data_IF_510746127798
#
_entry.id   IF_510746127798
#
_cell.length_a   1.000
_cell.length_b   1.000
_cell.length_c   1.000
_cell.angle_alpha   90.00
_cell.angle_beta   90.00
_cell.angle_gamma   90.00
#
_symmetry.space_group_name_H-M   'P 1'
#
loop_
_entity.id
_entity.type
_entity.pdbx_description
1 polymer ?
#
# COMPACT_ATOMS: atom_id res chain seq x y z
N UNK A 1 3.74 4.38 16.10
CA UNK A 1 3.80 4.92 14.69
C UNK A 1 2.42 5.37 14.31
N UNK A 2 1.70 4.03 13.85
CA UNK A 2 0.13 3.84 13.88
C UNK A 2 -0.70 5.04 14.21
N UNK A 3 -0.47 5.49 15.46
CA UNK A 3 -1.13 6.19 16.92
C UNK A 3 -0.95 7.72 16.31
N UNK A 4 0.15 7.74 15.94
CA UNK A 4 0.87 9.53 15.51
C UNK A 4 0.49 9.56 14.16
N UNK A 5 0.24 8.44 13.04
CA UNK A 5 -0.34 8.31 11.93
C UNK A 5 -1.84 8.98 12.18
N UNK A 6 -2.48 8.04 12.94
CA UNK A 6 -3.76 8.49 12.77
C UNK A 6 -4.43 9.71 13.69
N UNK A 7 -3.39 10.08 14.61
CA UNK A 7 -4.04 11.74 14.86
C UNK A 7 -3.58 12.42 14.13
N UNK A 8 -2.56 12.07 13.22
CA UNK A 8 -2.09 13.05 11.76
C UNK A 8 -3.11 13.34 10.72
N UNK A 9 -3.72 12.39 11.07
CA UNK A 9 -4.94 11.90 9.88
C UNK A 9 -5.62 12.84 10.28
N UNK A 10 -6.62 12.59 12.04
CA UNK A 10 -6.94 13.75 12.02
C UNK A 10 -6.95 14.75 12.49
N UNK A 11 -5.81 15.23 12.38
CA UNK A 11 -5.28 17.10 12.59
C UNK A 11 -5.40 17.65 11.51
N UNK A 12 -5.10 16.78 10.56
CA UNK A 12 -5.47 17.57 9.11
C UNK A 12 -6.82 17.18 8.22
N UNK A 13 -7.34 17.12 8.92
CA UNK A 13 -9.05 17.14 8.28
C UNK A 13 -9.46 15.98 7.09
N UNK A 14 -8.21 15.08 7.39
CA UNK A 14 -8.56 13.94 6.11
C UNK A 14 -9.56 12.84 6.44
N UNK A 15 -10.06 12.70 7.85
CA UNK A 15 -11.24 11.94 7.77
C UNK A 15 -12.25 12.59 7.31
N UNK A 16 -12.67 13.93 7.30
CA UNK A 16 -13.78 14.41 6.29
C UNK A 16 -13.53 14.32 5.02
N UNK A 17 -12.15 14.93 4.65
CA UNK A 17 -12.34 15.32 2.95
C UNK A 17 -11.98 13.94 2.50
N UNK A 18 -11.81 12.82 3.06
CA UNK A 18 -11.39 11.47 1.77
C UNK A 18 -12.45 10.36 2.33
N UNK A 19 -13.64 10.87 3.73
CA UNK A 19 -14.66 9.22 3.83
C UNK A 19 -15.63 10.49 4.40
N UNK A 20 -16.13 11.41 4.22
CA UNK A 20 -17.51 12.24 4.65
C UNK A 20 -18.08 12.63 4.05
N UNK A 21 -16.81 13.65 3.20
CA UNK A 21 -17.54 14.82 2.37
C UNK A 21 -17.56 14.23 0.82
N UNK A 22 -16.72 13.12 0.63
CA UNK A 22 -17.23 12.56 -1.17
C UNK A 22 -18.76 11.89 -1.17
N UNK A 23 -18.98 12.40 -2.52
CA UNK A 23 -20.60 11.51 -2.81
C UNK A 23 -20.52 10.01 -3.03
N UNK A 24 -19.68 9.93 -3.48
CA UNK A 24 -19.46 8.67 -4.26
C UNK A 24 -17.65 8.13 -3.31
N UNK A 25 -17.88 7.01 -3.10
CA UNK A 25 -16.42 5.97 -2.48
C UNK A 25 -16.44 4.78 -3.80
N UNK A 26 -15.04 4.58 -4.78
CA UNK A 26 -14.36 3.65 -5.16
C UNK A 26 -14.06 2.79 -4.18
N UNK A 27 -14.80 1.30 -4.18
CA UNK A 27 -14.53 0.02 -3.86
C UNK A 27 -14.06 -1.28 -4.46
N UNK A 28 -13.48 -1.93 -3.46
CA UNK A 28 -12.72 -3.12 -3.90
C UNK A 28 -13.29 -4.40 -4.06
N UNK A 29 -13.04 -4.55 -5.18
CA UNK A 29 -14.02 -5.87 -5.59
C UNK A 29 -14.52 -6.61 -4.07
N UNK A 30 -15.68 -7.30 -4.04
CA UNK A 30 -16.40 -7.82 -2.35
C UNK A 30 -16.43 -7.31 -1.73
N UNK A 31 -16.49 -5.68 -1.52
CA UNK A 31 -16.35 -5.08 -0.55
C UNK A 31 -17.25 -3.86 -0.77
N UNK A 32 -17.86 -3.62 -1.84
CA UNK A 32 -18.62 -2.88 -2.02
C UNK A 32 -19.84 -2.37 -0.91
N UNK A 33 -20.29 -3.56 -0.07
CA UNK A 33 -21.71 -3.50 1.25
C UNK A 33 -19.95 -2.48 2.30
N UNK A 34 -18.89 -1.89 2.39
CA UNK A 34 -18.48 -1.68 3.47
C UNK A 34 -18.47 0.19 3.40
N UNK A 35 -19.10 0.58 3.94
CA UNK A 35 -19.18 2.05 4.12
C UNK A 35 -19.32 3.00 5.15
N UNK A 36 -18.84 4.01 5.37
CA UNK A 36 -18.48 4.56 6.41
C UNK A 36 -19.16 4.90 7.30
N UNK A 37 -19.13 5.25 8.75
CA UNK A 37 -19.74 5.31 9.73
C UNK A 37 -20.82 6.64 9.62
N UNK A 38 -21.95 6.69 9.54
CA UNK A 38 -23.04 7.89 9.46
C UNK A 38 -22.55 8.76 11.03
N UNK A 39 -22.51 10.23 10.28
CA UNK A 39 -22.09 11.58 11.52
C UNK A 39 -20.97 11.24 12.15
N UNK A 40 -20.62 11.41 13.52
CA UNK A 40 -19.43 11.78 14.03
C UNK A 40 -19.00 10.34 14.17
N UNK A 41 -19.41 9.09 13.47
CA UNK A 41 -18.98 7.97 14.25
C UNK A 41 -17.33 7.33 13.27
N UNK A 42 -17.46 7.52 12.55
CA UNK A 42 -15.90 7.71 11.68
C UNK A 42 -14.83 8.47 12.84
N UNK A 43 -14.54 9.72 13.68
CA UNK A 43 -14.12 10.18 14.45
C UNK A 43 -14.12 9.19 15.46
N UNK A 44 -15.17 9.07 15.69
CA UNK A 44 -14.89 7.69 16.82
C UNK A 44 -13.91 6.42 16.92
N UNK A 45 -14.31 6.09 15.03
CA UNK A 45 -13.33 4.65 14.98
C UNK A 45 -11.95 5.34 14.98
N UNK A 46 -11.73 6.35 14.56
CA UNK A 46 -10.19 6.89 14.72
C UNK A 46 -9.69 7.15 15.97
N UNK A 47 -10.37 7.31 16.91
CA UNK A 47 -10.28 7.62 18.26
C UNK A 47 -9.99 6.13 18.47
N UNK A 48 -10.53 4.95 18.52
CA UNK A 48 -10.32 3.95 18.62
C UNK A 48 -8.87 2.97 17.90
N UNK A 49 -8.58 3.37 16.22
CA UNK A 49 -7.72 3.12 16.30
C UNK A 49 -6.05 3.48 16.98
N UNK A 50 -6.50 5.02 17.52
CA UNK A 50 -5.43 5.71 18.04
C UNK A 50 -5.40 5.15 19.64
N UNK A 51 -6.35 4.61 20.37
CA UNK A 51 -6.70 3.50 21.59
C UNK A 51 -5.82 2.57 21.40
N UNK A 52 -6.42 1.53 20.56
CA UNK A 52 -5.80 0.30 20.08
C UNK A 52 -4.41 -0.10 19.49
N UNK A 53 -4.21 1.41 19.22
CA UNK A 53 -2.36 1.17 18.76
C UNK A 53 -1.57 1.45 20.01
N UNK A 54 -1.85 2.24 21.01
CA UNK A 54 -1.40 2.67 22.39
C UNK A 54 -1.45 1.30 23.06
N UNK A 55 -2.53 0.64 23.00
CA UNK A 55 -2.39 -0.93 23.61
C UNK A 55 -1.70 -1.92 23.12
N UNK A 56 -1.98 -1.67 21.84
CA UNK A 56 -0.43 -2.63 21.10
C UNK A 56 0.74 -2.11 21.22
N UNK A 57 1.11 -1.38 21.45
CA UNK A 57 2.50 -0.87 21.66
C UNK A 57 2.68 -0.98 23.02
N UNK A 58 1.90 -0.69 24.14
CA UNK A 58 2.32 -1.06 25.89
C UNK A 58 2.35 -2.53 26.10
N UNK A 59 1.58 -3.16 25.24
CA UNK A 59 1.11 -4.72 25.49
C UNK A 59 0.25 -4.60 26.47
N UNK A 60 -0.95 -3.90 26.84
CA UNK A 60 -2.08 -3.74 27.08
C UNK A 60 -3.20 -4.66 26.49
N UNK A 61 -3.73 -5.61 27.16
CA UNK A 61 -5.01 -6.60 26.45
C UNK A 61 -4.08 -7.00 25.01
N UNK A 62 -3.15 -7.17 24.72
CA UNK A 62 -2.61 -7.45 23.32
C UNK A 62 -2.96 -8.47 22.76
N UNK A 63 -3.56 -9.38 22.39
CA UNK A 63 -4.34 -10.19 22.09
C UNK A 63 -5.20 -9.56 21.10
N UNK A 64 -6.31 -9.26 21.72
CA UNK A 64 -7.41 -8.31 21.54
C UNK A 64 -7.35 -7.30 20.94
N UNK A 65 -6.18 -6.49 21.33
CA UNK A 65 -5.79 -4.97 21.25
C UNK A 65 -5.90 -5.24 19.45
N UNK A 66 -4.82 -6.17 19.42
CA UNK A 66 -3.90 -6.56 18.25
C UNK A 66 -4.75 -6.79 16.80
N UNK A 67 -6.35 -7.43 17.15
CA UNK A 67 -6.83 -8.22 16.40
C UNK A 67 -7.76 -7.36 16.06
N UNK A 68 -8.24 -6.06 16.91
CA UNK A 68 -9.27 -5.18 16.86
C UNK A 68 -8.31 -4.29 16.20
N UNK A 69 -7.34 -3.70 16.44
CA UNK A 69 -6.48 -3.00 15.67
C UNK A 69 -6.40 -3.18 14.58
N UNK A 70 -6.01 -4.63 13.40
CA UNK A 70 -6.24 -4.98 12.18
C UNK A 70 -7.97 -5.15 12.00
N UNK A 71 -9.15 -5.18 12.15
CA UNK A 71 -10.22 -4.93 12.01
C UNK A 71 -10.32 -3.32 11.55
N UNK A 72 -10.12 -2.73 12.40
CA UNK A 72 -10.37 -1.34 12.57
C UNK A 72 -9.75 -0.63 12.06
N UNK A 73 -8.23 -0.80 11.43
CA UNK A 73 -7.17 -0.23 10.29
C UNK A 73 -7.77 -0.75 8.93
N UNK A 74 -8.14 -2.16 9.25
CA UNK A 74 -8.22 -2.90 7.23
C UNK A 74 -9.88 -2.13 6.95
N UNK A 75 -10.80 -2.02 7.96
CA UNK A 75 -11.93 -1.55 7.53
C UNK A 75 -11.83 -0.10 7.12
N UNK A 76 -10.99 0.89 7.40
CA UNK A 76 -10.69 2.04 7.02
C UNK A 76 -10.05 1.93 5.73
N UNK A 77 -9.21 1.15 5.46
CA UNK A 77 -8.70 0.68 4.38
C UNK A 77 -9.60 0.72 3.30
N UNK A 78 -10.74 -0.21 3.45
CA UNK A 78 -11.60 -0.94 2.45
C UNK A 78 -12.41 0.03 2.14
N UNK A 79 -12.58 1.06 2.92
CA UNK A 79 -14.00 2.30 2.30
C UNK A 79 -13.35 3.08 1.43
N UNK A 80 -11.80 3.37 1.05
CA UNK A 80 -12.21 4.12 -0.29
C UNK A 80 -10.55 4.11 -1.13
N UNK A 81 -10.83 3.17 -2.31
CA UNK A 81 -10.14 2.62 -3.49
C UNK A 81 -9.26 3.59 -3.64
N UNK A 82 -9.43 5.05 -3.66
CA UNK A 82 -8.92 5.76 -4.34
C UNK A 82 -7.80 6.08 -3.47
N UNK A 83 -7.66 5.92 -2.27
CA UNK A 83 -7.04 6.42 -1.03
C UNK A 83 -5.95 5.17 -0.52
N UNK A 84 -5.85 3.94 -1.46
CA UNK A 84 -5.07 3.31 -1.52
C UNK A 84 -3.43 3.32 -1.48
N UNK A 85 -2.63 2.91 -1.16
CA UNK A 85 -0.99 3.03 -0.52
C UNK A 85 -0.49 1.52 -0.52
N UNK A 86 0.55 1.16 -0.48
CA UNK A 86 1.00 0.16 -0.23
C UNK A 86 1.59 -0.01 1.09
N UNK A 87 1.85 0.79 2.11
CA UNK A 87 2.02 1.15 3.37
C UNK A 87 0.79 1.12 4.10
N UNK A 88 -0.20 1.31 3.41
CA UNK A 88 -1.39 0.95 4.47
C UNK A 88 -1.69 -0.64 4.53
N UNK A 89 -1.74 -0.82 3.29
CA UNK A 89 -1.46 -2.65 3.16
C UNK A 89 -0.79 -3.19 4.32
N UNK A 90 0.43 -2.54 4.25
CA UNK A 90 1.62 -3.13 4.94
C UNK A 90 1.32 -3.13 6.35
N UNK A 91 0.76 -2.34 6.76
CA UNK A 91 -0.13 -2.06 7.83
C UNK A 91 -0.94 -2.88 8.19
N UNK A 92 -1.91 -2.92 7.45
CA UNK A 92 -2.74 -4.36 8.02
C UNK A 92 -2.32 -5.57 8.13
N UNK A 93 -1.19 -5.72 6.62
CA UNK A 93 -0.44 -6.98 6.84
C UNK A 93 0.19 -7.37 8.79
N UNK A 94 0.66 -6.49 8.61
CA UNK A 94 1.47 -6.44 10.36
C UNK A 94 0.70 -6.41 11.36
N UNK A 95 -0.67 -5.90 11.57
CA UNK A 95 -1.24 -5.82 12.32
C UNK A 95 -1.57 -7.50 12.78
N UNK A 96 -2.00 -8.11 11.51
CA UNK A 96 -2.41 -9.27 11.49
C UNK A 96 -1.52 -10.08 12.06
N UNK A 97 -0.42 -9.80 11.32
CA UNK A 97 0.51 -11.16 12.15
C UNK A 97 1.03 -10.96 13.39
N UNK A 98 1.12 -9.45 13.81
CA UNK A 98 0.72 -9.29 15.72
C UNK A 98 -0.37 -9.66 16.25
N UNK A 99 -1.56 -9.60 15.87
CA UNK A 99 -2.80 -10.66 16.32
C UNK A 99 -2.46 -11.54 16.38
N UNK A 100 -2.14 -12.54 15.67
CA UNK A 100 -1.32 -14.37 15.75
C UNK A 100 -0.50 -14.38 16.47
N UNK A 101 0.70 -13.40 16.60
CA UNK A 101 1.57 -13.84 17.01
C UNK A 101 1.74 -13.09 18.59
N UNK A 102 2.22 -13.65 20.00
CA UNK A 102 2.30 -13.47 20.91
C UNK A 102 3.28 -11.81 21.55
N UNK A 103 3.56 -11.18 20.63
CA UNK A 103 4.73 -10.50 20.90
C UNK A 103 4.64 -9.82 22.55
N UNK A 104 3.51 -9.59 23.54
CA UNK A 104 3.45 -9.17 24.89
C UNK A 104 4.42 -9.89 25.44
N UNK A 105 4.82 -11.21 25.29
CA UNK A 105 5.22 -11.81 26.31
C UNK A 105 6.41 -11.17 27.02
N UNK A 106 7.19 -10.59 26.99
CA UNK A 106 8.63 -9.82 27.85
C UNK A 106 8.22 -8.51 28.34
N UNK A 107 8.05 -7.28 27.51
CA UNK A 107 8.47 -6.13 28.89
C UNK A 107 6.70 -5.10 28.73
N UNK A 108 5.96 -6.11 28.16
CA UNK A 108 4.74 -5.25 28.00
C UNK A 108 3.67 -5.28 29.77
N UNK A 109 2.78 -4.44 29.65
CA UNK A 109 1.92 -4.46 31.12
C UNK A 109 1.18 -5.62 31.16
N UNK A 110 0.92 -6.27 30.15
CA UNK A 110 -0.13 -7.75 30.34
C UNK A 110 0.86 -8.79 31.05
N UNK A 111 1.85 -8.63 30.86
CA UNK A 111 3.13 -9.53 31.30
C UNK A 111 3.27 -9.16 32.94
N UNK A 112 3.24 -7.55 32.97
CA UNK A 112 3.88 -7.22 34.37
C UNK A 112 2.24 -7.21 35.19
N UNK A 113 1.23 -7.29 35.00
CA UNK A 113 0.02 -7.88 35.75
C UNK A 113 -0.16 -9.27 35.79
N UNK A 114 0.66 -9.96 34.47
CA UNK A 114 0.15 -11.61 35.02
C UNK A 114 1.64 -12.41 34.62
N UNK A 115 2.51 -12.13 36.01
CA UNK A 115 3.54 -13.01 35.96
C UNK A 115 3.50 -14.03 34.72
N UNK A 116 2.29 -15.55 34.41
CA UNK A 116 2.42 -15.94 33.72
C UNK A 116 2.65 -15.88 32.46
N UNK A 117 2.17 -15.18 31.75
CA UNK A 117 2.74 -14.43 30.48
C UNK A 117 3.97 -14.21 30.33
N UNK A 118 4.91 -14.36 31.29
CA UNK A 118 6.64 -13.68 30.78
C UNK A 118 6.78 -15.05 30.31
N UNK A 119 8.26 -14.37 28.57
CA UNK A 119 8.70 -15.27 28.62
C UNK A 119 10.23 -14.52 28.14
N UNK A 120 11.12 -15.84 28.72
CA UNK A 120 12.49 -15.32 28.32
C UNK A 120 12.70 -15.48 26.72
N UNK A 121 12.04 -16.32 26.00
CA UNK A 121 12.15 -16.71 24.71
C UNK A 121 11.27 -16.71 23.61
N UNK A 122 11.10 -16.47 22.61
CA UNK A 122 10.44 -17.39 21.55
C UNK A 122 10.26 -18.01 20.33
N UNK A 123 9.75 -19.03 19.77
CA UNK A 123 9.73 -19.82 18.56
C UNK A 123 10.49 -18.96 17.45
N UNK A 124 11.90 -19.30 16.56
CA UNK A 124 12.15 -18.63 15.57
C UNK A 124 11.26 -18.10 14.75
N UNK A 125 10.50 -18.92 14.03
CA UNK A 125 9.10 -18.66 13.12
C UNK A 125 8.86 -17.66 13.57
N UNK A 126 8.00 -16.99 14.84
CA UNK A 126 7.64 -15.48 15.14
C UNK A 126 7.92 -14.83 14.14
N UNK A 127 9.19 -13.84 15.16
CA UNK A 127 10.55 -13.64 14.12
C UNK A 127 10.96 -13.62 12.70
N UNK A 128 10.73 -14.53 12.20
CA UNK A 128 10.84 -15.14 10.80
C UNK A 128 9.47 -14.68 10.49
N UNK A 129 8.59 -14.70 10.72
CA UNK A 129 7.65 -14.30 9.63
C UNK A 129 7.18 -12.85 9.79
N UNK A 130 7.82 -11.97 11.08
CA UNK A 130 7.62 -10.82 10.68
C UNK A 130 9.24 -10.35 9.53
N UNK A 131 10.28 -10.57 9.75
CA UNK A 131 11.13 -10.84 8.77
C UNK A 131 11.05 -10.51 7.60
N UNK A 132 10.40 -11.91 7.33
CA UNK A 132 9.83 -12.47 6.21
C UNK A 132 8.77 -11.70 5.07
N UNK A 133 8.19 -11.16 6.10
CA UNK A 133 6.96 -9.94 5.60
C UNK A 133 7.83 -8.45 5.65
N UNK A 134 8.51 -8.45 6.18
CA UNK A 134 9.61 -6.81 5.79
C UNK A 134 10.09 -7.24 4.49
N UNK A 135 11.00 -8.10 4.11
CA UNK A 135 11.86 -8.67 3.29
C UNK A 135 11.13 -8.46 2.24
N UNK A 136 9.99 -9.96 1.91
CA UNK A 136 9.10 -9.67 0.66
C UNK A 136 8.60 -8.18 0.37
N UNK A 137 8.75 -6.68 1.19
CA UNK A 137 8.15 -5.86 0.83
C UNK A 137 9.29 -4.53 0.16
N UNK A 138 10.61 -5.12 0.63
CA UNK A 138 12.06 -4.69 -0.08
C UNK A 138 12.25 -5.42 -1.45
N UNK A 139 12.23 -6.57 -0.85
CA UNK A 139 12.37 -7.38 -2.47
C UNK A 139 11.35 -7.61 -3.81
N UNK A 140 9.93 -7.17 -3.54
CA UNK A 140 9.46 -7.10 -4.93
C UNK A 140 8.99 -5.84 -5.35
N UNK A 141 9.51 -5.12 -4.39
CA UNK A 141 9.23 -3.28 -4.66
C UNK A 141 10.94 -3.25 -5.22
N UNK A 142 12.14 -4.49 -5.19
CA UNK A 142 12.70 -3.95 -6.47
C UNK A 142 12.85 -4.89 -7.29
N UNK A 143 12.31 -6.05 -7.27
CA UNK A 143 11.54 -7.04 -8.34
C UNK A 143 10.78 -5.96 -9.52
N UNK A 144 10.16 -5.18 -8.74
CA UNK A 144 9.13 -4.10 -9.75
C UNK A 144 10.16 -3.26 -10.72
N UNK A 145 11.05 -3.28 -10.15
CA UNK A 145 12.25 -2.13 -11.08
C UNK A 145 12.85 -2.21 -12.22
N UNK A 146 13.16 -4.40 -12.16
CA UNK A 146 13.46 -4.46 -13.00
C UNK A 146 12.81 -4.81 -14.59
N UNK A 147 12.93 -3.58 -14.77
CA UNK A 147 12.35 -3.41 -16.19
C UNK A 147 12.66 -2.43 -17.23
N UNK A 148 12.71 -2.27 -18.14
CA UNK A 148 13.39 -1.01 -19.29
C UNK A 148 13.38 1.07 -18.78
N UNK A 149 12.11 0.65 -18.40
CA UNK A 149 11.50 2.15 -18.32
C UNK A 149 12.84 2.35 -17.06
N UNK A 150 12.83 1.84 -16.00
CA UNK A 150 13.07 1.89 -14.41
C UNK A 150 14.90 1.72 -14.72
N UNK A 151 15.24 0.58 -15.28
CA UNK A 151 17.03 0.36 -15.23
C UNK A 151 17.54 0.89 -16.60
N UNK A 152 17.09 1.30 -17.86
CA UNK A 152 17.53 1.89 -18.83
C UNK A 152 17.19 3.22 -18.95
N UNK A 153 16.32 3.40 -19.13
CA UNK A 153 15.48 4.64 -19.34
C UNK A 153 15.77 5.60 -18.15
N UNK A 154 16.07 5.22 -17.18
CA UNK A 154 15.89 6.04 -15.40
C UNK A 154 14.31 6.87 -15.37
N UNK A 155 13.64 6.30 -15.96
CA UNK A 155 11.88 6.84 -15.73
C UNK A 155 11.41 5.96 -14.64
N UNK A 156 10.63 6.92 -13.61
CA UNK A 156 10.64 7.99 -13.70
C UNK A 156 11.66 9.23 -12.91
N UNK A 157 12.42 8.54 -12.59
CA UNK A 157 13.10 9.28 -12.06
C UNK A 157 14.00 10.88 -12.55
N UNK A 158 14.13 10.72 -13.66
CA UNK A 158 14.50 11.83 -14.36
C UNK A 158 13.58 13.31 -14.60
N UNK A 159 12.09 12.45 -14.48
CA UNK A 159 11.11 13.37 -14.74
C UNK A 159 10.96 14.19 -12.76
N UNK A 160 10.86 13.15 -11.54
CA UNK A 160 10.91 13.45 -10.60
C UNK A 160 11.91 14.29 -10.67
N UNK A 161 13.25 14.07 -10.55
CA UNK A 161 14.85 14.55 -9.59
C UNK A 161 14.37 16.70 -10.25
N UNK A 162 14.30 16.45 -11.74
CA UNK A 162 14.40 17.83 -11.96
C UNK A 162 12.67 18.88 -11.58
N UNK A 163 12.05 17.94 -10.88
CA UNK A 163 10.90 19.12 -9.71
C UNK A 163 11.67 19.56 -8.44
N UNK A 164 12.86 19.17 -8.33
CA UNK A 164 13.87 19.60 -7.06
C UNK A 164 14.76 20.31 -7.39
N UNK A 165 15.18 21.15 -8.59
CA UNK A 165 16.42 21.82 -9.19
C UNK A 165 16.38 23.16 -8.01
N UNK A 166 15.84 23.73 -7.44
CA UNK A 166 15.62 24.73 -6.30
C UNK A 166 16.25 24.01 -4.84
N UNK A 167 16.46 22.89 -4.99
CA UNK A 167 16.83 22.24 -3.27
C UNK A 167 18.32 22.57 -3.33
N UNK A 168 18.76 23.24 -2.14
CA UNK A 168 20.13 24.02 -1.79
C UNK A 168 21.14 22.80 -1.54
N UNK A 169 22.72 22.96 -2.64
CA UNK A 169 23.67 22.00 -2.39
C UNK A 169 23.12 21.04 -3.52
N UNK A 170 22.14 20.46 -3.91
CA UNK A 170 22.13 19.21 -4.41
C UNK A 170 21.16 19.50 -5.53
N UNK A 171 20.55 20.03 -5.74
CA UNK A 171 19.51 20.60 -6.96
C UNK A 171 20.17 20.82 -8.00
N UNK A 172 21.48 20.94 -8.42
CA UNK A 172 21.89 21.43 -9.80
C UNK A 172 22.47 19.98 -10.40
N UNK A 173 22.47 18.80 -9.38
CA UNK A 173 22.69 17.70 -9.50
C UNK A 173 21.77 17.01 -9.90
N UNK A 174 20.80 17.09 -9.47
CA UNK A 174 19.17 16.51 -9.79
C UNK A 174 19.04 16.75 -11.15
N UNK A 175 19.27 17.92 -11.95
CA UNK A 175 19.00 18.32 -12.85
C UNK A 175 19.55 16.98 -14.06
N UNK A 176 21.10 16.78 -13.48
CA UNK A 176 21.89 15.80 -14.34
C UNK A 176 21.14 14.04 -14.75
N UNK A 177 20.66 14.13 -15.19
CA UNK A 177 20.06 13.19 -16.22
C UNK A 177 21.28 11.46 -15.71
N UNK A 178 22.66 11.86 -15.84
CA UNK A 178 23.23 10.86 -15.02
C UNK A 178 23.36 10.22 -13.23
N UNK A 179 22.20 11.57 -12.51
CA UNK A 179 21.65 10.99 -11.30
C UNK A 179 20.71 10.46 -11.49
N UNK A 180 20.10 10.67 -12.21
CA UNK A 180 18.84 9.57 -12.46
C UNK A 180 19.06 8.19 -12.82
N UNK A 181 19.86 8.03 -13.33
CA UNK A 181 20.37 6.59 -13.77
C UNK A 181 21.12 5.96 -12.45
N UNK A 182 21.87 6.41 -11.59
CA UNK A 182 22.46 6.15 -10.79
C UNK A 182 21.58 5.77 -9.28
N UNK A 183 20.71 6.58 -9.14
CA UNK A 183 19.71 6.74 -8.65
C UNK A 183 18.70 5.17 -8.82
N UNK A 184 18.58 5.12 -10.06
CA UNK A 184 17.64 4.35 -10.79
C UNK A 184 18.32 2.91 -10.32
N UNK A 185 19.46 2.51 -10.65
CA UNK A 185 19.98 1.49 -9.98
C UNK A 185 20.41 1.16 -8.62
N UNK A 186 20.69 2.26 -8.05
CA UNK A 186 20.91 2.28 -6.74
C UNK A 186 19.57 1.90 -5.83
N UNK A 187 18.35 2.60 -6.32
CA UNK A 187 17.26 2.38 -6.14
C UNK A 187 16.93 0.52 -5.83
N UNK A 188 17.36 0.28 -7.29
CA UNK A 188 16.74 -0.87 -7.69
C UNK A 188 17.51 -1.87 -6.96
N UNK A 189 18.86 -1.69 -6.72
CA UNK A 189 20.45 -2.96 -5.77
C UNK A 189 19.41 -2.52 -4.51
N UNK A 190 18.83 -1.94 -3.99
CA UNK A 190 18.88 -1.67 -2.41
C UNK A 190 17.84 -2.25 -2.54
N UNK A 191 16.60 -1.74 -2.70
CA UNK A 191 15.49 -2.83 -2.53
C UNK A 191 16.04 -4.57 -2.56
N UNK A 192 16.44 -4.87 -3.66
CA UNK A 192 16.39 -6.14 -3.96
C UNK A 192 17.71 -6.72 -2.66
N UNK A 193 18.36 -6.25 -2.32
CA UNK A 193 19.83 -6.59 -1.17
C UNK A 193 19.19 -6.07 0.21
N UNK A 194 18.76 -5.52 0.28
CA UNK A 194 18.99 -4.66 1.44
C UNK A 194 18.53 -5.75 3.25
N UNK A 195 17.47 -6.47 2.77
CA UNK A 195 16.94 -7.33 3.81
C UNK A 195 18.43 -8.33 3.89
N UNK A 196 19.16 -8.90 2.90
CA UNK A 196 19.91 -9.85 3.50
C UNK A 196 21.33 -9.76 3.97
N UNK A 197 21.95 -7.90 3.15
CA UNK A 197 22.70 -7.21 4.40
C UNK A 197 22.93 -7.09 5.50
N UNK A 198 21.26 -6.66 5.74
CA UNK A 198 20.90 -6.34 7.37
C UNK A 198 20.83 -7.96 8.06
N UNK A 199 20.61 -9.11 7.33
CA UNK A 199 20.95 -10.10 8.07
C UNK A 199 22.14 -10.62 8.26
N UNK A 200 22.83 -10.67 7.70
CA UNK A 200 24.38 -10.70 7.18
C UNK A 200 24.98 -10.23 8.43
N UNK A 201 25.84 -10.66 9.41
CA UNK A 201 26.87 -9.79 10.42
C UNK A 201 27.69 -8.72 9.78
N UNK A 202 28.48 -9.09 8.83
CA UNK A 202 29.53 -8.72 8.31
C UNK A 202 28.94 -6.68 7.97
N UNK A 203 28.00 -7.33 6.95
CA UNK A 203 27.28 -5.48 6.52
C UNK A 203 26.38 -4.85 6.62
N UNK A 204 25.87 -5.23 8.64
CA UNK A 204 24.92 -4.60 9.00
C UNK A 204 24.90 -2.98 9.28
N UNK A 205 26.10 -2.68 9.86
CA UNK A 205 26.31 -1.65 9.80
C UNK A 205 25.98 -0.26 8.64
N UNK A 206 26.96 -1.21 7.65
CA UNK A 206 26.85 -0.06 6.65
C UNK A 206 25.06 -0.27 6.09
N UNK A 207 25.03 -1.58 5.99
CA UNK A 207 23.46 -1.87 5.69
C UNK A 207 22.16 -0.76 6.33
N UNK A 208 22.53 -0.64 8.15
CA UNK A 208 21.68 0.63 8.54
C UNK A 208 22.13 1.55 8.20
N UNK A 209 23.24 1.91 7.98
CA UNK A 209 23.45 3.74 7.22
C UNK A 209 22.85 3.99 6.05
N UNK A 210 23.04 2.88 5.17
CA UNK A 210 22.04 2.89 3.80
C UNK A 210 20.36 2.83 4.01
N UNK A 211 20.00 2.31 5.07
CA UNK A 211 18.08 2.08 5.44
C UNK A 211 17.94 3.91 5.85
N UNK A 212 18.80 4.10 6.43
CA UNK A 212 18.39 5.54 7.22
C UNK A 212 18.63 6.82 5.78
N UNK A 213 19.76 6.90 5.21
CA UNK A 213 20.30 7.44 4.09
C UNK A 213 19.23 7.36 3.10
N UNK A 214 18.70 6.00 2.48
CA UNK A 214 17.86 5.91 1.07
C UNK A 214 16.31 6.38 1.89
N UNK A 215 15.80 6.29 3.17
CA UNK A 215 14.38 6.77 3.50
C UNK A 215 14.63 8.08 3.78
N UNK A 216 15.74 8.16 4.25
CA UNK A 216 15.91 10.24 4.16
C UNK A 216 15.56 11.00 2.97
N UNK A 217 16.64 10.04 2.23
CA UNK A 217 16.42 10.92 0.81
C UNK A 217 15.04 10.82 -0.12
N UNK A 218 14.50 9.57 0.40
CA UNK A 218 12.94 9.03 -0.07
C UNK A 218 11.87 10.09 0.19
N UNK A 219 11.84 10.07 1.67
CA UNK A 219 11.08 11.02 2.53
C UNK A 219 11.46 12.98 2.08
N UNK A 220 12.57 13.12 1.73
CA UNK A 220 12.93 14.51 1.40
C UNK A 220 12.61 15.05 -0.03
N UNK A 221 12.28 13.81 -0.93
CA UNK A 221 12.40 14.64 -2.09
C UNK A 221 10.93 13.88 -3.08
N UNK A 222 9.93 12.67 -2.26
CA UNK A 222 9.04 12.24 -2.62
C UNK A 222 7.87 12.75 -1.28
N UNK A 223 6.65 12.84 -1.78
CA UNK A 223 5.40 12.90 -1.12
C UNK A 223 4.74 11.75 -0.43
N UNK A 224 5.87 10.58 0.19
CA UNK A 224 5.17 9.57 0.72
C UNK A 224 4.90 9.19 2.10
N UNK A 225 4.13 10.45 2.48
CA UNK A 225 3.70 10.55 4.08
C UNK A 225 4.48 9.57 4.90
N UNK A 226 3.94 8.76 5.68
CA UNK A 226 4.52 7.90 6.51
C UNK A 226 5.43 6.90 6.03
N UNK A 227 5.58 6.69 5.27
CA UNK A 227 6.00 5.44 4.11
C UNK A 227 7.85 5.08 5.08
N UNK A 228 8.73 6.17 4.76
CA UNK A 228 10.14 6.22 5.51
C UNK A 228 10.02 5.75 6.19
N UNK A 229 9.56 6.35 7.09
CA UNK A 229 9.74 6.55 9.01
C UNK A 229 9.34 4.33 9.22
N UNK A 230 7.82 4.33 8.63
CA UNK A 230 7.41 2.78 8.82
C UNK A 230 8.31 1.99 8.48
N UNK A 231 8.83 2.05 7.38
CA UNK A 231 10.27 0.70 6.38
C UNK A 231 11.45 0.70 7.54
N UNK A 232 11.86 2.07 7.61
CA UNK A 232 13.12 2.15 8.57
C UNK A 232 13.02 1.97 9.71
N UNK A 233 11.93 1.98 10.57
CA UNK A 233 11.45 1.21 11.85
C UNK A 233 11.18 -0.26 11.70
N UNK A 234 10.52 -1.16 10.53
CA UNK A 234 10.75 -2.49 9.84
C UNK A 234 11.81 -3.12 10.10
N UNK A 235 12.86 -1.89 9.22
CA UNK A 235 13.86 -3.19 8.93
C UNK A 235 14.75 -3.05 9.93
N UNK A 236 14.20 -2.38 11.24
CA UNK A 236 14.69 -3.09 12.78
C UNK A 236 15.20 -4.31 13.10
N UNK A 237 13.39 -4.99 12.73
CA UNK A 237 12.91 -6.56 13.32
C UNK A 237 14.64 -7.35 12.47
N UNK A 238 14.98 -7.03 10.93
CA UNK A 238 15.92 -7.42 10.36
C UNK A 238 17.43 -7.92 11.31
N UNK A 239 17.41 -7.10 12.28
CA UNK A 239 18.87 -6.72 13.30
C UNK A 239 18.95 -8.09 13.93
N UNK A 240 19.81 -8.54 14.81
CA UNK A 240 19.92 -9.96 15.96
C UNK A 240 18.78 -9.42 16.65
N UNK A 241 17.93 -10.51 17.42
CA UNK A 241 16.91 -10.23 18.66
C UNK A 241 17.09 -10.37 19.62
N UNK A 242 18.57 -10.10 19.89
CA UNK A 242 19.25 -9.23 21.12
C UNK A 242 19.91 -7.71 20.84
N UNK A 243 19.30 -6.82 19.96
CA UNK A 243 19.28 -5.93 19.70
C UNK A 243 18.87 -5.07 20.57
N UNK A 244 17.66 -4.74 20.93
CA UNK A 244 17.10 -4.24 21.94
C UNK A 244 17.02 -4.64 23.10
N UNK A 245 17.52 -5.32 23.98
CA UNK A 245 18.64 -5.64 25.01
C UNK A 245 19.69 -5.21 25.40
N UNK A 246 20.28 -5.36 24.66
CA UNK A 246 21.80 -4.62 24.38
C UNK A 246 21.67 -2.87 24.45
N UNK A 247 20.74 -2.84 23.85
CA UNK A 247 20.21 -1.04 23.92
C UNK A 247 19.81 -0.56 25.16
N UNK A 248 19.26 -1.49 25.94
CA UNK A 248 18.30 -0.94 26.98
C UNK A 248 19.37 -1.19 27.99
N UNK A 249 21.04 -2.18 28.31
CA UNK A 249 21.74 -2.20 29.38
C UNK A 249 21.48 -3.49 29.64
N UNK A 250 20.80 -4.20 29.02
CA UNK A 250 20.36 -5.32 29.90
C UNK A 250 21.53 -6.79 29.50
N UNK A 251 21.10 -7.62 30.57
CA UNK A 251 22.56 -8.57 30.12
C UNK A 251 22.01 -9.71 29.42
N UNK A 252 23.18 -9.71 28.59
CA UNK A 252 23.14 -10.34 27.16
C UNK A 252 22.43 -12.06 27.45
N UNK A 253 21.54 -11.94 26.73
CA UNK A 253 21.08 -13.06 26.48
C UNK A 253 21.20 -14.64 26.68
N UNK A 254 21.67 -15.01 27.31
CA UNK A 254 22.05 -16.57 27.54
C UNK A 254 21.25 -17.56 26.50
N UNK A 255 21.29 -18.38 25.33
CA UNK A 255 20.48 -18.93 24.28
C UNK A 255 20.12 -20.19 25.26
N UNK A 256 18.92 -20.27 26.23
CA UNK A 256 18.52 -21.31 26.47
C UNK A 256 18.51 -22.95 26.10
N UNK A 257 18.71 -23.88 26.53
CA UNK A 257 18.80 -25.15 25.44
C UNK A 257 17.35 -25.12 25.03
N UNK A 258 17.22 -25.30 23.58
CA UNK A 258 16.00 -25.42 22.84
C UNK A 258 15.50 -26.65 23.60
N UNK A 259 14.55 -26.73 24.54
CA UNK A 259 13.42 -28.33 24.40
C UNK A 259 13.43 -28.57 22.84
N UNK A 260 13.59 -30.30 22.25
CA UNK A 260 13.38 -30.77 21.16
C UNK A 260 11.88 -31.01 21.44
N UNK A 261 11.13 -30.27 21.78
CA UNK A 261 9.63 -30.28 21.62
C UNK A 261 9.08 -30.26 20.59
N UNK A 262 8.17 -30.93 20.26
CA UNK A 262 7.01 -31.37 18.75
C UNK A 262 6.12 -30.35 18.80
N UNK A 263 5.80 -29.43 17.46
CA UNK A 263 5.39 -27.88 17.70
C UNK A 263 3.82 -28.93 18.42
N UNK A 264 3.24 -27.89 19.71
CA UNK A 264 1.78 -28.02 19.63
C UNK A 264 0.35 -28.04 18.60
N UNK A 265 -0.29 -28.57 19.24
CA UNK A 265 -1.54 -28.56 17.93
C UNK A 265 -1.53 -26.78 18.00
N UNK A 266 -1.65 -25.61 18.85
CA UNK A 266 -1.47 -24.30 17.96
C UNK A 266 -0.65 -23.71 17.62
N UNK A 267 0.71 -24.60 17.88
CA UNK A 267 1.59 -23.80 16.61
C UNK A 267 1.46 -24.57 15.51
N UNK A 268 1.12 -25.59 15.10
CA UNK A 268 0.78 -26.16 13.82
C UNK A 268 -0.19 -25.33 13.05
N UNK A 269 -1.20 -25.27 13.99
CA UNK A 269 -2.13 -24.64 13.41
C UNK A 269 -2.07 -23.05 13.11
N UNK A 270 -1.13 -22.26 13.83
CA UNK A 270 -0.30 -21.30 13.26
C UNK A 270 0.92 -21.50 11.95
N UNK A 271 1.44 -22.02 12.26
CA UNK A 271 2.28 -22.44 11.14
C UNK A 271 1.37 -23.03 9.44
N UNK A 272 0.01 -23.22 9.79
CA UNK A 272 -0.62 -23.40 8.76
C UNK A 272 -1.12 -21.97 8.14
N UNK A 273 -2.15 -21.28 9.02
CA UNK A 273 -1.73 -19.94 8.37
C UNK A 273 -0.77 -18.83 8.62
N UNK A 274 0.20 -19.23 8.72
CA UNK A 274 1.76 -18.81 8.47
C UNK A 274 1.89 -18.90 6.81
N UNK A 275 1.45 -20.60 6.77
CA UNK A 275 1.97 -20.58 5.24
C UNK A 275 0.90 -20.10 3.93
N UNK A 276 -0.46 -20.21 4.28
CA UNK A 276 -1.24 -19.59 3.25
C UNK A 276 -1.24 -18.40 3.37
N UNK A 277 -0.85 -17.34 4.54
CA UNK A 277 -0.59 -16.48 4.59
C UNK A 277 0.69 -15.66 3.42
N UNK A 278 2.00 -15.98 3.48
CA UNK A 278 3.14 -16.22 2.49
C UNK A 278 2.59 -16.43 1.47
N UNK A 279 1.91 -17.86 1.19
CA UNK A 279 1.68 -18.25 -0.13
C UNK A 279 0.77 -16.73 -0.73
N UNK A 280 -0.05 -16.17 0.20
CA UNK A 280 -0.70 -15.13 -0.57
C UNK A 280 0.13 -13.60 -0.86
N UNK A 281 0.56 -13.95 0.12
CA UNK A 281 1.86 -12.52 -0.25
C UNK A 281 2.67 -12.93 -1.19
N UNK A 282 3.52 -13.95 -1.35
CA UNK A 282 4.57 -14.60 -2.97
C UNK A 282 3.69 -14.23 -3.93
N UNK A 283 2.28 -14.86 -3.91
CA UNK A 283 1.27 -14.88 -5.13
C UNK A 283 0.84 -13.60 -5.51
N UNK A 284 0.38 -12.81 -4.77
CA UNK A 284 -0.38 -11.62 -5.18
C UNK A 284 0.46 -10.59 -5.71
N UNK A 285 1.79 -10.37 -5.75
CA UNK A 285 2.71 -9.03 -6.27
C UNK A 285 3.04 -9.96 -7.74
N UNK A 286 3.10 -11.36 -7.87
CA UNK A 286 3.41 -12.25 -9.10
C UNK A 286 1.92 -12.02 -10.11
N UNK A 287 0.67 -11.56 -9.80
CA UNK A 287 -0.65 -11.83 -10.85
C UNK A 287 -0.57 -10.87 -11.75
N UNK A 288 0.14 -9.84 -11.41
CA UNK A 288 0.36 -9.51 -12.88
C UNK A 288 0.77 -10.05 -14.10
N UNK A 289 1.38 -10.93 -13.98
CA UNK A 289 1.56 -11.76 -15.49
C UNK A 289 0.98 -12.82 -15.61
N UNK A 290 -0.23 -13.09 -14.88
CA UNK A 290 -1.29 -13.39 -15.44
C UNK A 290 -2.62 -12.42 -16.23
N UNK A 291 -2.18 -11.52 -16.83
CA UNK A 291 -2.72 -10.54 -17.53
C UNK A 291 -1.84 -10.57 -18.52
N UNK A 292 -2.28 -9.68 -19.62
CA UNK A 292 -1.28 -9.57 -21.02
C UNK A 292 -1.00 -7.55 -20.47
N UNK A 293 0.04 -7.32 -21.24
CA UNK A 293 0.09 -6.34 -21.73
C UNK A 293 0.71 -5.10 -20.45
N UNK A 294 1.37 -4.19 -20.21
CA UNK A 294 2.46 -3.53 -19.25
C UNK A 294 1.37 -3.14 -18.34
N UNK A 295 1.77 -3.73 -16.95
CA UNK A 295 0.92 -3.74 -15.94
C UNK A 295 1.05 -1.69 -15.35
N UNK A 296 2.21 -1.17 -15.98
CA UNK A 296 2.24 0.40 -15.46
C UNK A 296 1.01 0.89 -16.56
N UNK A 297 0.92 0.25 -17.72
CA UNK A 297 -0.38 0.85 -18.43
C UNK A 297 -2.24 0.92 -17.88
N UNK A 298 -2.27 -0.88 -17.73
CA UNK A 298 -3.58 -1.43 -17.54
C UNK A 298 -4.11 -1.49 -16.02
N UNK A 299 -2.63 -1.16 -15.15
CA UNK A 299 -3.17 -1.41 -13.47
C UNK A 299 -3.41 -3.06 -13.18
N UNK A 300 -3.29 -3.76 -14.45
CA UNK A 300 -4.06 -5.10 -13.65
C UNK A 300 -3.13 -6.21 -12.97
N UNK A 301 -3.63 -5.97 -11.45
CA UNK A 301 -2.99 -6.95 -10.68
C UNK A 301 -1.50 -5.34 -9.87
N UNK A 302 -2.01 -4.40 -9.98
CA UNK A 302 -1.25 -3.46 -9.65
C UNK A 302 -1.33 -3.36 -7.88
N UNK A 303 -2.28 -2.82 -7.41
CA UNK A 303 -2.40 -3.08 -6.06
C UNK A 303 -1.85 -3.91 -5.51
N UNK A 304 -1.40 -3.94 -4.07
CA UNK A 304 -1.31 -5.52 -3.22
C UNK A 304 0.04 -5.60 -3.57
N UNK A 305 0.67 -5.53 -4.30
CA UNK A 305 2.14 -6.12 -5.21
C UNK A 305 3.37 -5.23 -5.09
N UNK A 306 3.53 -4.94 -3.98
CA UNK A 306 4.53 -3.69 -2.85
C UNK A 306 5.02 -3.51 -4.35
N UNK A 307 4.15 -2.85 -5.26
CA UNK A 307 5.16 -2.17 -6.49
C UNK A 307 4.62 -0.23 -6.23
N UNK A 308 5.81 0.35 -5.77
CA UNK A 308 6.40 1.42 -5.14
C UNK A 308 7.18 2.39 -5.97
N UNK A 309 6.75 3.61 -6.06
CA UNK A 309 7.58 4.34 -6.95
C UNK A 309 8.18 3.54 -8.45
N UNK A 310 7.55 3.57 -8.86
CA UNK A 310 8.03 2.93 -10.28
C UNK A 310 7.18 3.94 -11.59
N UNK A 311 6.35 4.70 -11.24
CA UNK A 311 4.60 5.32 -13.04
C UNK A 311 4.94 6.60 -12.20
N UNK A 312 5.34 7.49 -13.29
CA UNK A 312 4.78 8.72 -13.47
C UNK A 312 3.49 8.73 -14.74
N UNK A 313 2.11 8.62 -14.13
CA UNK A 313 1.36 8.68 -15.03
C UNK A 313 0.29 9.50 -14.69
N UNK A 314 0.00 10.62 -15.43
CA UNK A 314 -1.33 11.61 -15.66
C UNK A 314 -2.44 11.14 -16.23
N UNK A 315 -3.56 10.90 -16.52
CA UNK A 315 -4.96 10.66 -17.04
C UNK A 315 -5.86 11.96 -17.17
N UNK A 316 -6.61 12.04 -18.37
CA UNK A 316 -7.84 12.68 -18.28
C UNK A 316 -9.05 12.35 -18.38
N UNK A 317 -9.93 12.54 -18.09
CA UNK A 317 -11.20 11.28 -18.52
C UNK A 317 -12.34 12.32 -18.53
N UNK A 318 -13.12 12.15 -20.26
CA UNK A 318 -14.58 12.62 -20.13
C UNK A 318 -15.62 11.79 -19.95
N UNK A 319 -16.85 11.74 -19.87
CA UNK A 319 -17.72 10.70 -20.23
C UNK A 319 -18.77 11.12 -20.65
N UNK A 320 -19.26 10.46 -21.80
CA UNK A 320 -20.09 10.56 -22.77
C UNK A 320 -21.58 9.53 -22.29
N UNK A 321 -22.40 10.15 -21.65
CA UNK A 321 -23.84 9.59 -21.28
C UNK A 321 -25.04 9.65 -22.48
N UNK A 322 -25.33 8.42 -23.42
CA UNK A 322 -26.35 8.50 -24.03
C UNK A 322 -27.44 7.87 -23.44
N UNK A 323 -28.92 8.36 -23.51
CA UNK A 323 -29.97 7.86 -23.26
C UNK A 323 -30.13 7.34 -25.33
N UNK A 324 -30.38 5.74 -24.64
CA UNK A 324 -30.69 4.89 -26.15
C UNK A 324 -32.61 5.16 -26.47
N UNK A 325 -33.31 5.67 -25.92
CA UNK A 325 -34.50 5.53 -26.02
C UNK A 325 -34.94 7.26 -26.56
N UNK A 326 -34.54 8.11 -25.80
CA UNK A 326 -34.53 9.73 -26.70
C UNK A 326 -33.50 10.21 -27.29
N UNK A 327 -31.99 9.55 -27.63
CA UNK A 327 -31.08 9.80 -28.31
C UNK A 327 -30.74 11.29 -27.77
N UNK A 328 -30.80 11.81 -26.62
CA UNK A 328 -30.24 13.02 -25.80
C UNK A 328 -28.84 12.39 -25.37
N UNK A 329 -27.91 13.14 -25.20
CA UNK A 329 -26.47 13.08 -25.03
C UNK A 329 -26.15 14.06 -23.89
N UNK A 330 -24.97 13.77 -23.19
CA UNK A 330 -24.58 14.55 -22.04
C UNK A 330 -23.33 14.39 -21.95
N UNK A 331 -22.40 14.95 -21.37
CA UNK A 331 -20.95 14.99 -21.60
C UNK A 331 -20.42 15.64 -19.83
N UNK A 332 -19.91 14.48 -19.38
CA UNK A 332 -19.73 14.70 -17.55
C UNK A 332 -18.40 15.14 -17.73
N UNK A 333 -17.83 15.77 -16.78
CA UNK A 333 -16.30 15.88 -16.24
C UNK A 333 -16.67 15.42 -15.00
N UNK A 334 -15.35 14.16 -14.16
CA UNK A 334 -15.87 13.96 -13.01
C UNK A 334 -15.03 15.25 -11.67
N UNK A 335 -14.37 16.26 -12.47
CA UNK A 335 -14.26 16.80 -11.55
C UNK A 335 -14.98 18.15 -11.13
N UNK A 336 -15.76 18.07 -11.76
CA UNK A 336 -16.92 18.74 -10.78
C UNK A 336 -17.70 18.36 -10.28
N UNK A 337 -17.80 16.51 -9.89
CA UNK A 337 -18.49 15.67 -9.25
C UNK A 337 -17.80 14.75 -7.91
N UNK A 338 -16.04 14.64 -8.10
CA UNK A 338 -15.03 14.28 -7.29
C UNK A 338 -14.68 14.93 -6.93
N UNK A 339 -14.12 14.21 -5.46
CA UNK A 339 -12.69 15.01 -4.53
C UNK A 339 -11.57 15.03 -5.84
N UNK A 340 -10.72 16.20 -6.14
CA UNK A 340 -9.54 15.98 -6.77
C UNK A 340 -8.70 15.02 -6.83
N UNK A 341 -8.37 13.95 -5.86
CA UNK A 341 -7.84 12.79 -5.29
C UNK A 341 -8.42 11.90 -6.19
N UNK A 342 -9.64 11.88 -5.88
CA UNK A 342 -10.92 10.75 -6.20
C UNK A 342 -10.49 10.74 -7.99
N UNK A 343 -10.58 12.25 -8.71
CA UNK A 343 -10.54 12.45 -10.06
C UNK A 343 -8.90 11.65 -10.33
N UNK A 344 -8.26 12.20 -10.10
CA UNK A 344 -7.10 11.94 -10.69
C UNK A 344 -6.10 10.75 -10.26
N UNK A 345 -6.88 9.72 -9.25
CA UNK A 345 -6.97 8.21 -8.88
C UNK A 345 -7.69 7.47 -10.07
N UNK A 346 -8.87 8.18 -10.23
CA UNK A 346 -9.69 7.46 -11.17
C UNK A 346 -8.87 7.24 -12.79
N UNK A 347 -8.80 8.61 -13.18
CA UNK A 347 -8.02 8.92 -14.55
C UNK A 347 -7.23 7.95 -14.93
N UNK A 348 -6.35 7.37 -14.03
CA UNK A 348 -5.25 6.43 -14.44
C UNK A 348 -5.94 5.04 -14.24
N UNK A 349 -6.50 4.24 -13.70
CA UNK A 349 -7.07 3.14 -13.33
C UNK A 349 -7.94 2.80 -14.06
N UNK A 350 -8.49 1.56 -14.83
CA UNK A 350 -9.22 1.43 -15.76
C UNK A 350 -10.64 1.09 -14.70
N UNK A 351 -10.21 0.22 -13.92
CA UNK A 351 -11.07 -0.43 -13.13
C UNK A 351 -12.41 0.88 -12.37
N UNK A 352 -11.74 1.68 -11.75
CA UNK A 352 -12.18 2.81 -11.34
C UNK A 352 -13.16 4.13 -12.15
N UNK A 353 -12.69 3.75 -13.44
CA UNK A 353 -12.96 4.45 -14.86
C UNK A 353 -14.25 3.90 -15.13
N UNK A 354 -14.34 2.32 -15.26
CA UNK A 354 -15.84 1.58 -15.35
C UNK A 354 -16.70 1.49 -14.31
N UNK A 355 -16.08 1.67 -12.54
CA UNK A 355 -17.19 1.38 -11.70
C UNK A 355 -17.72 3.11 -11.53
N UNK A 356 -17.03 4.17 -11.70
CA UNK A 356 -17.81 5.28 -12.02
C UNK A 356 -18.29 5.56 -13.32
N UNK A 357 -18.42 4.50 -14.13
CA UNK A 357 -19.67 4.84 -15.36
C UNK A 357 -20.73 4.08 -15.35
N UNK A 358 -20.75 2.77 -13.87
CA UNK A 358 -21.57 2.27 -13.29
C UNK A 358 -22.50 3.43 -12.30
N UNK A 359 -21.55 4.12 -11.77
CA UNK A 359 -22.59 5.13 -10.39
C UNK A 359 -23.20 6.41 -11.96
N UNK A 360 -22.84 6.78 -12.47
CA UNK A 360 -23.69 7.46 -13.47
C UNK A 360 -24.94 7.00 -14.24
N UNK A 361 -24.47 5.73 -14.53
CA UNK A 361 -25.56 4.87 -14.90
C UNK A 361 -26.80 5.12 -13.67
N UNK A 362 -26.48 4.47 -12.68
CA UNK A 362 -27.76 4.23 -11.25
C UNK A 362 -28.02 5.93 -10.71
N UNK A 363 -27.34 6.74 -10.69
CA UNK A 363 -27.38 8.39 -10.50
C UNK A 363 -28.66 8.88 -12.02
N UNK A 364 -28.44 8.94 -13.34
CA UNK A 364 -29.22 9.13 -14.25
C UNK A 364 -30.36 7.81 -13.98
N UNK A 365 -30.43 6.99 -13.51
CA UNK A 365 -31.81 5.90 -13.35
C UNK A 365 -32.72 7.01 -12.39
N UNK A 366 -31.77 7.15 -11.23
CA UNK A 366 -32.32 7.77 -10.02
C UNK A 366 -33.30 9.20 -10.42
N UNK A 367 -32.68 9.88 -11.45
CA UNK A 367 -33.09 10.92 -12.27
C UNK A 367 -34.20 10.88 -13.11
N UNK A 368 -34.80 9.67 -13.15
CA UNK A 368 -35.75 9.03 -14.17
C UNK A 368 -35.49 8.90 -15.60
N UNK A 369 -34.24 9.16 -15.75
CA UNK A 369 -33.70 8.00 -17.35
C UNK A 369 -32.99 6.87 -17.04
N UNK A 370 -33.67 6.05 -16.89
CA UNK A 370 -32.92 4.66 -16.95
C UNK A 370 -31.88 3.55 -18.01
N UNK A 371 -31.11 3.13 -17.91
CA UNK A 371 -30.80 2.38 -18.92
C UNK A 371 -29.89 3.50 -19.89
N UNK A 372 -29.40 4.32 -19.86
CA UNK A 372 -28.30 5.09 -20.18
C UNK A 372 -27.40 4.01 -20.20
N UNK A 373 -26.16 4.46 -21.60
CA UNK A 373 -25.13 4.01 -22.18
C UNK A 373 -24.02 4.86 -21.83
N UNK A 374 -23.23 4.57 -21.34
CA UNK A 374 -21.95 5.02 -20.62
C UNK A 374 -20.51 4.96 -20.98
N UNK A 375 -20.49 5.97 -21.83
CA UNK A 375 -18.73 5.85 -22.82
C UNK A 375 -18.09 6.50 -22.25
N UNK A 376 -16.23 6.31 -21.93
CA UNK A 376 -15.50 6.94 -21.74
C UNK A 376 -14.27 7.90 -22.40
N UNK A 377 -13.72 8.55 -22.58
CA UNK A 377 -13.11 9.42 -23.37
C UNK A 377 -11.78 9.19 -22.53
N UNK A 378 -10.93 8.34 -22.28
CA UNK A 378 -10.03 8.45 -21.27
C UNK A 378 -8.42 8.22 -21.91
N UNK A 379 -7.56 9.70 -21.63
CA UNK A 379 -6.67 9.43 -22.19
C UNK A 379 -5.10 9.73 -21.40
N UNK A 380 -4.45 9.09 -21.11
CA UNK A 380 -2.88 8.85 -20.32
C UNK A 380 -1.96 9.32 -21.00
N UNK A 381 -0.85 9.71 -20.36
CA UNK A 381 0.51 10.09 -20.45
C UNK A 381 1.05 8.74 -19.83
N UNK A 382 2.35 8.56 -19.71
CA UNK A 382 3.18 7.04 -19.16
C UNK A 382 4.28 8.00 -18.82
N UNK A 383 5.25 8.11 -18.23
CA UNK A 383 6.66 8.40 -18.45
C UNK A 383 7.02 9.40 -19.00
N UNK A 384 5.69 10.74 -19.53
CA UNK A 384 5.87 11.38 -20.31
C UNK A 384 6.05 11.75 -21.57
N UNK A 385 5.61 10.55 -22.02
CA UNK A 385 4.87 10.10 -23.39
C UNK A 385 3.74 10.45 -23.99
N UNK A 386 3.93 10.68 -25.13
CA UNK A 386 2.31 11.61 -25.32
C UNK A 386 1.15 10.69 -25.42
N UNK A 387 0.62 11.83 -24.92
CA UNK A 387 -1.12 11.16 -24.72
C UNK A 387 -2.08 9.93 -25.31
N UNK A 388 -1.85 8.95 -24.69
CA UNK A 388 -2.53 8.01 -25.70
C UNK A 388 -4.05 7.06 -24.96
N UNK A 389 -5.12 7.12 -26.07
CA UNK A 389 -6.31 6.69 -25.29
C UNK A 389 -5.99 5.14 -24.51
N UNK A 390 -6.32 5.17 -23.19
CA UNK A 390 -6.66 3.90 -22.43
C UNK A 390 -7.60 2.69 -22.46
N UNK A 391 -9.23 3.60 -22.78
CA UNK A 391 -9.85 2.74 -22.56
C UNK A 391 -10.76 2.69 -24.48
N UNK A 392 -11.31 2.14 -24.45
CA UNK A 392 -12.47 1.69 -25.60
C UNK A 392 -13.20 2.86 -25.63
N UNK A 393 -13.67 3.63 -26.73
CA UNK A 393 -14.42 4.72 -26.69
C UNK A 393 -15.81 4.34 -27.08
N UNK A 394 -15.97 2.89 -27.60
CA UNK A 394 -17.07 2.70 -28.14
C UNK A 394 -17.63 1.88 -27.02
N UNK A 395 -17.09 1.06 -25.99
CA UNK A 395 -17.45 0.46 -25.51
C UNK A 395 -18.85 0.63 -24.41
N UNK A 396 -19.63 0.36 -24.01
CA UNK A 396 -20.47 0.49 -23.18
C UNK A 396 -20.13 0.33 -21.62
N UNK A 397 -19.34 1.38 -20.18
CA UNK A 397 -18.94 1.02 -19.59
C UNK A 397 -19.82 0.51 -18.26
N UNK A 398 -21.15 0.85 -18.37
CA UNK A 398 -21.91 0.27 -17.67
C UNK A 398 -22.40 -0.55 -17.40
N UNK A 399 -22.64 -1.45 -18.49
CA UNK A 399 -23.15 -3.16 -19.00
C UNK A 399 -21.55 -4.18 -18.88
N UNK A 400 -20.23 -3.39 -19.15
CA UNK A 400 -19.60 -4.57 -18.78
C UNK A 400 -18.96 -4.71 -17.07
N UNK A 401 -19.36 -6.15 -16.85
CA UNK A 401 -18.86 -6.85 -15.46
C UNK A 401 -17.19 -6.46 -15.55
N UNK A 402 -16.64 -6.61 -14.19
CA UNK A 402 -15.12 -6.24 -13.93
C UNK A 402 -15.14 -7.90 -13.73
N UNK A 403 -14.04 -8.38 -15.09
CA UNK A 403 -13.89 -9.79 -15.11
C UNK A 403 -12.47 -9.99 -14.19
N UNK A 404 -12.25 -11.36 -13.92
CA UNK A 404 -11.28 -11.81 -12.96
C UNK A 404 -9.94 -11.68 -13.45
N UNK A 405 -10.24 -11.94 -14.68
CA UNK A 405 -8.33 -12.01 -15.94
C UNK A 405 -8.67 -10.62 -16.74
N UNK A 406 -8.20 -10.29 -17.71
CA UNK A 406 -7.57 -9.41 -18.61
C UNK A 406 -9.38 -8.56 -18.89
N UNK A 407 -8.91 -7.06 -19.18
CA UNK A 407 -10.20 -5.85 -19.05
C UNK A 407 -10.46 -5.62 -20.25
N UNK A 408 -11.27 -6.42 -21.59
CA UNK A 408 -11.32 -6.40 -22.86
C UNK A 408 -11.80 -4.57 -23.09
N UNK A 409 -12.15 -4.21 -22.75
CA UNK A 409 -12.06 -2.32 -22.84
C UNK A 409 -11.00 -1.66 -22.46
N UNK A 410 -10.16 -1.72 -22.17
CA UNK A 410 -8.66 -1.24 -21.98
C UNK A 410 -7.76 -1.60 -22.71
N UNK A 411 -7.49 -0.33 -24.11
CA UNK A 411 -6.24 -0.78 -24.94
C UNK A 411 -5.05 -0.58 -24.67
N UNK A 412 -4.14 -1.63 -25.66
CA UNK A 412 -2.85 -1.72 -25.25
C UNK A 412 -2.14 -0.56 -25.39
N UNK A 413 -1.01 -0.24 -24.69
CA UNK A 413 0.40 0.61 -24.95
C UNK A 413 -0.14 0.82 -25.82
N UNK A 414 0.30 1.98 -26.73
CA UNK A 414 0.81 2.38 -27.99
C UNK A 414 2.23 1.65 -27.77
N UNK A 415 3.18 1.56 -28.84
CA UNK A 415 4.59 1.17 -29.76
C UNK A 415 5.68 2.46 -29.70
#
# INVERSE_FOLDING_TARGET
MMMAGALRFWARGWIADVYLRPPFHFTYPGFSWVRPWPGDGLYLHFLAIVALSACVALGLCYRLAAALLFLAFTYVELLEKAAYLNHYYLISVLALLLALLPAHGAASLDARRDPSLRRASIPAYQLGALRLQVALVYVFAGVAKLNGDWLVRALPLKIWLRAHTDLPLVGPWLADVRVAHAMSLAGAAFDLTIPLWLLWSRTRVVALVCVFGFHAITGLLFPLGVFPWIMTASALLLLPASWPRRLLGRAPWRRPAAPRARPTKGQRLALAALALHFTIQLAAPLRHHLYPGDVAWTEEGGRFAWRVMLVEKVGAVTYRVRDPATGRRWRIDPEDRLTEQQAREMAVQPDMIREYARHLADEFAARGVPDVAVYADAFVTLHGEPAARLIDPDVDLARVDEPLGARPWVLPRPR
#
